data_IF_171007373624
#
_entry.id   IF_171007373624
#
_cell.length_a   1.000
_cell.length_b   1.000
_cell.length_c   1.000
_cell.angle_alpha   90.00
_cell.angle_beta   90.00
_cell.angle_gamma   90.00
#
_symmetry.space_group_name_H-M   'P 1'
#
loop_
_entity.id
_entity.type
_entity.pdbx_description
1 polymer ?
#
# COMPACT_ATOMS: atom_id res chain seq x y z
N UNK A 1 20.85 5.53 9.60
CA UNK A 1 19.24 5.04 9.23
C UNK A 1 18.84 4.47 8.13
N UNK A 2 19.89 4.99 7.09
CA UNK A 2 19.22 3.81 5.89
C UNK A 2 19.18 2.72 6.13
N UNK A 3 20.54 2.02 6.83
CA UNK A 3 20.63 0.44 6.95
C UNK A 3 19.98 0.10 8.73
N UNK A 4 19.38 0.98 9.22
CA UNK A 4 19.07 0.51 10.46
C UNK A 4 17.60 0.93 10.21
N UNK A 5 16.70 -0.64 10.66
CA UNK A 5 15.72 -0.82 10.29
C UNK A 5 14.66 -0.37 11.63
N UNK A 6 15.11 0.03 12.44
CA UNK A 6 14.64 0.26 14.08
C UNK A 6 14.61 1.77 14.04
N UNK A 7 16.14 2.49 13.46
CA UNK A 7 15.86 3.61 13.05
C UNK A 7 15.01 4.19 12.22
N UNK A 8 14.85 3.71 11.36
CA UNK A 8 13.64 3.90 10.38
C UNK A 8 11.92 4.05 10.95
N UNK A 9 11.57 2.65 11.84
CA UNK A 9 10.74 2.71 12.60
C UNK A 9 10.73 3.65 13.58
N UNK A 10 11.43 4.43 14.50
CA UNK A 10 11.71 5.15 15.16
C UNK A 10 11.28 6.75 14.65
N UNK A 11 12.22 7.25 13.46
CA UNK A 11 12.25 7.63 12.58
C UNK A 11 10.30 8.46 12.04
N UNK A 12 9.92 7.25 11.60
CA UNK A 12 7.82 7.62 11.04
C UNK A 12 7.70 7.62 12.35
N UNK A 13 7.79 7.24 13.49
CA UNK A 13 7.49 7.49 14.18
C UNK A 13 7.36 8.89 15.08
N UNK A 14 8.56 9.77 15.08
CA UNK A 14 8.76 10.49 15.33
C UNK A 14 8.00 11.83 14.45
N UNK A 15 7.50 11.60 13.33
CA UNK A 15 7.16 12.25 12.22
C UNK A 15 5.68 12.83 12.47
N UNK A 16 4.72 11.71 13.31
CA UNK A 16 3.29 11.99 13.97
C UNK A 16 3.82 12.68 15.14
N UNK A 17 4.66 13.40 15.60
CA UNK A 17 4.71 14.27 17.06
C UNK A 17 4.56 15.77 16.05
N UNK A 18 5.06 15.51 15.03
CA UNK A 18 5.26 17.80 14.60
C UNK A 18 6.65 17.64 14.81
N UNK A 19 6.75 19.21 14.33
CA UNK A 19 8.04 19.53 14.39
C UNK A 19 8.31 20.31 15.94
N UNK A 20 7.28 20.64 16.69
CA UNK A 20 7.51 20.21 18.03
C UNK A 20 7.46 19.44 19.14
N UNK A 21 7.25 18.40 18.64
CA UNK A 21 7.11 17.41 19.12
C UNK A 21 5.89 17.11 20.15
N UNK A 22 5.00 17.77 19.83
CA UNK A 22 3.10 18.05 20.07
C UNK A 22 2.17 18.05 18.90
N UNK A 23 1.70 17.02 18.40
CA UNK A 23 1.19 17.12 17.21
C UNK A 23 -0.04 15.77 17.90
N UNK A 24 -1.18 15.98 18.51
CA UNK A 24 -2.42 15.10 19.07
C UNK A 24 -2.99 14.95 17.93
N UNK A 25 -3.52 15.75 17.18
CA UNK A 25 -4.58 15.24 16.19
C UNK A 25 -3.58 14.32 14.80
N UNK A 26 -2.35 14.21 15.02
CA UNK A 26 -1.67 13.40 14.39
C UNK A 26 -1.30 12.11 14.79
N UNK A 27 -1.11 11.73 15.91
CA UNK A 27 -1.12 10.62 16.64
C UNK A 27 -1.96 9.34 16.49
N UNK A 28 -3.20 9.74 16.17
CA UNK A 28 -4.29 8.64 16.09
C UNK A 28 -3.69 7.83 14.76
N UNK A 29 -3.25 8.40 13.16
CA UNK A 29 -2.95 7.84 12.16
C UNK A 29 -1.64 7.04 12.43
N UNK A 30 -0.96 7.41 13.55
CA UNK A 30 0.66 6.62 14.08
C UNK A 30 0.37 5.22 13.79
N UNK A 31 -0.53 5.06 14.82
CA UNK A 31 -0.69 3.13 14.49
C UNK A 31 -0.59 2.34 13.39
N UNK A 32 -1.33 2.90 12.00
CA UNK A 32 -1.60 2.57 11.07
C UNK A 32 -0.30 2.28 10.50
N UNK A 33 0.42 3.31 10.33
CA UNK A 33 1.92 3.91 9.59
C UNK A 33 2.88 2.62 10.26
N UNK A 34 3.25 2.39 11.67
CA UNK A 34 3.57 1.99 12.58
C UNK A 34 3.27 0.11 12.40
N UNK A 35 2.18 0.30 12.17
CA UNK A 35 1.59 -1.28 12.19
C UNK A 35 2.27 -2.28 10.71
N UNK A 36 2.53 -1.15 9.86
CA UNK A 36 3.04 -1.65 8.36
C UNK A 36 4.61 -2.08 8.35
N UNK A 37 5.04 -0.58 9.02
CA UNK A 37 6.63 -1.05 9.13
C UNK A 37 7.41 -1.99 10.20
N UNK A 38 6.36 -2.10 11.04
CA UNK A 38 6.70 -3.52 11.92
C UNK A 38 6.79 -4.44 11.36
N UNK A 39 5.68 -5.10 10.21
CA UNK A 39 5.20 -6.29 9.80
C UNK A 39 6.88 -6.07 8.56
N UNK A 40 7.01 -4.65 8.09
CA UNK A 40 8.60 -4.64 6.70
C UNK A 40 9.40 -5.24 7.41
N UNK A 41 10.10 -4.53 9.08
CA UNK A 41 11.00 -4.77 9.58
C UNK A 41 11.09 -6.56 9.87
N UNK A 42 10.12 -6.90 10.80
CA UNK A 42 9.63 -8.19 11.27
C UNK A 42 9.71 -9.05 9.98
N UNK A 43 9.74 -8.72 9.16
CA UNK A 43 10.08 -9.78 7.34
C UNK A 43 11.22 -9.57 7.30
N UNK A 44 11.91 -9.10 7.45
CA UNK A 44 13.16 -8.88 7.23
C UNK A 44 13.73 -7.78 5.77
N UNK A 45 12.39 -7.71 5.02
CA UNK A 45 12.72 -6.49 4.03
C UNK A 45 13.29 -5.36 4.37
N UNK A 46 13.29 -4.69 5.31
CA UNK A 46 14.15 -3.73 5.26
C UNK A 46 15.79 -3.72 5.50
N UNK A 47 15.80 -5.12 6.18
CA UNK A 47 17.49 -5.26 6.11
C UNK A 47 18.63 -5.09 5.74
N UNK A 48 19.78 -4.85 6.30
CA UNK A 48 20.78 -4.22 5.64
C UNK A 48 20.84 -4.67 4.53
N UNK A 49 21.51 -3.99 3.62
CA UNK A 49 21.64 -4.76 2.34
C UNK A 49 23.04 -5.81 1.96
N UNK A 50 24.09 -5.80 3.26
CA UNK A 50 24.93 -6.53 3.40
C UNK A 50 24.96 -7.73 4.56
N UNK A 51 23.20 -7.75 4.81
CA UNK A 51 22.92 -9.02 6.25
C UNK A 51 22.54 -10.15 5.54
N UNK A 52 22.51 -11.00 6.62
CA UNK A 52 22.22 -12.43 5.92
C UNK A 52 21.14 -12.79 6.97
N UNK A 53 19.86 -13.28 6.25
CA UNK A 53 19.77 -12.70 4.78
C UNK A 53 19.49 -10.71 4.76
N UNK A 54 19.84 -10.66 3.39
CA UNK A 54 19.67 -8.79 3.16
C UNK A 54 18.44 -9.03 2.74
N UNK A 55 18.35 -7.63 3.43
CA UNK A 55 17.10 -6.55 2.56
C UNK A 55 16.62 -6.30 1.22
N UNK A 56 15.37 -6.26 0.46
CA UNK A 56 15.12 -5.84 0.00
C UNK A 56 15.47 -4.54 -0.37
N UNK A 57 16.46 -4.62 -1.92
CA UNK A 57 16.40 -2.83 -2.36
C UNK A 57 15.38 -2.02 -2.75
N UNK A 58 14.21 -2.74 -3.12
CA UNK A 58 13.27 -2.62 -3.67
C UNK A 58 12.25 -1.71 -2.53
N UNK A 59 12.18 -2.58 -1.44
CA UNK A 59 11.54 -2.17 0.22
C UNK A 59 11.53 -1.28 0.94
N UNK A 60 13.22 -1.44 0.44
CA UNK A 60 14.03 -0.23 1.27
C UNK A 60 14.05 1.18 0.45
N UNK A 61 13.83 1.15 -0.88
CA UNK A 61 13.79 2.50 -1.44
C UNK A 61 12.14 3.12 -0.89
N UNK A 62 11.30 2.26 -1.35
CA UNK A 62 9.43 2.89 -1.44
C UNK A 62 9.42 3.82 0.42
N UNK A 63 10.02 2.33 1.14
CA UNK A 63 10.15 3.02 2.74
C UNK A 63 10.90 4.06 2.71
N UNK A 64 12.24 4.96 2.21
CA UNK A 64 13.02 6.30 2.22
C UNK A 64 11.91 7.13 1.95
N UNK A 65 11.51 6.51 0.32
CA UNK A 65 10.39 7.48 0.03
C UNK A 65 9.30 8.18 0.78
N UNK A 66 8.61 7.54 1.86
CA UNK A 66 7.95 8.16 2.37
C UNK A 66 8.35 8.46 3.67
N UNK A 67 9.58 8.11 4.35
CA UNK A 67 10.30 8.74 5.45
C UNK A 67 10.36 10.12 4.87
N UNK A 68 11.53 10.11 3.63
CA UNK A 68 11.61 11.48 3.34
C UNK A 68 10.56 12.56 3.55
N UNK A 69 9.47 11.93 2.43
CA UNK A 69 8.51 12.97 2.13
C UNK A 69 7.20 13.42 3.68
N UNK A 70 7.69 13.13 4.18
CA UNK A 70 6.89 12.62 5.85
C UNK A 70 8.00 13.55 6.80
N UNK A 71 9.17 13.28 6.72
CA UNK A 71 10.22 13.98 7.23
C UNK A 71 10.14 15.65 6.74
N UNK A 72 9.93 15.61 5.46
CA UNK A 72 10.00 17.16 4.84
C UNK A 72 8.96 17.91 5.28
N UNK A 73 7.82 17.09 5.27
CA UNK A 73 6.36 17.94 5.75
C UNK A 73 6.88 18.31 7.35
N UNK A 74 7.12 17.41 8.35
CA UNK A 74 7.38 18.20 9.49
C UNK A 74 8.26 19.46 8.79
N UNK A 75 9.66 19.66 8.72
CA UNK A 75 10.41 20.34 8.70
C UNK A 75 10.00 21.34 8.35
N UNK A 76 8.78 21.47 7.14
CA UNK A 76 8.39 22.75 6.63
C UNK A 76 7.43 23.51 7.64
N UNK A 77 6.31 22.22 8.28
CA UNK A 77 5.29 22.83 8.93
C UNK A 77 5.80 23.65 10.65
N UNK A 78 7.54 23.33 10.40
CA UNK A 78 8.46 23.84 12.04
C UNK A 78 9.08 25.30 11.23
N UNK A 79 8.28 25.62 9.98
CA UNK A 79 8.82 26.85 9.18
C UNK A 79 10.06 26.72 8.19
N UNK A 80 10.74 25.62 8.09
CA UNK A 80 11.44 25.28 6.95
C UNK A 80 10.94 26.05 5.03
N UNK A 81 11.83 26.30 4.91
CA UNK A 81 11.23 26.79 3.92
C UNK A 81 11.65 26.71 2.56
N UNK A 82 11.32 27.23 0.91
CA UNK A 82 11.71 26.55 0.07
C UNK A 82 10.52 25.69 -0.35
N UNK A 83 11.07 25.20 -2.44
CA UNK A 83 10.02 24.99 -3.04
C UNK A 83 10.00 23.52 -2.44
N UNK A 84 8.66 22.39 -2.39
CA UNK A 84 8.88 21.36 -1.80
C UNK A 84 9.37 20.22 -2.72
N UNK A 85 9.92 18.95 -2.12
CA UNK A 85 10.67 17.87 -3.24
C UNK A 85 10.15 17.63 -3.74
N UNK A 86 8.51 16.88 -3.84
CA UNK A 86 7.93 16.19 -4.54
C UNK A 86 6.61 16.98 -4.41
N UNK A 87 5.29 16.45 -5.15
CA UNK A 87 4.03 16.67 -4.97
C UNK A 87 3.41 15.57 -3.84
N UNK A 88 3.83 14.58 -3.43
CA UNK A 88 3.66 14.12 -2.29
C UNK A 88 4.20 14.91 -1.01
N UNK A 89 4.89 15.63 -0.54
CA UNK A 89 5.41 16.79 0.02
C UNK A 89 4.08 17.67 0.36
N UNK A 90 2.98 18.77 -0.93
CA UNK A 90 2.48 18.84 -0.70
C UNK A 90 1.17 18.67 0.16
N UNK A 91 0.91 16.99 -0.51
CA UNK A 91 -0.27 16.42 0.17
C UNK A 91 -0.21 16.00 1.92
N UNK A 92 1.13 15.88 1.71
CA UNK A 92 1.86 16.25 3.38
C UNK A 92 0.70 17.41 3.96
N UNK A 93 1.76 18.16 3.70
CA UNK A 93 1.42 19.70 4.02
C UNK A 93 -0.17 19.80 4.55
N UNK A 94 -1.28 19.46 3.51
CA UNK A 94 -2.45 19.00 3.71
C UNK A 94 -2.58 18.34 4.54
N UNK A 95 -2.16 17.17 4.96
CA UNK A 95 -2.52 16.56 6.00
C UNK A 95 -2.49 17.16 7.36
N UNK A 96 -0.71 17.67 7.01
CA UNK A 96 -0.44 18.49 8.74
C UNK A 96 -1.56 19.31 8.70
N UNK A 97 -1.98 20.44 8.24
CA UNK A 97 -3.07 21.29 7.82
C UNK A 97 -4.44 21.10 8.70
N UNK A 98 -4.73 19.67 7.78
CA UNK A 98 -6.04 19.30 8.17
C UNK A 98 -6.19 17.52 8.28
N UNK A 99 -6.00 16.86 9.19
CA UNK A 99 -5.83 15.96 9.39
C UNK A 99 -6.76 14.99 9.96
N UNK A 100 -7.16 14.62 8.43
CA UNK A 100 -8.41 13.50 8.00
C UNK A 100 -7.85 12.04 7.56
N UNK A 101 -8.35 10.86 7.74
CA UNK A 101 -8.21 9.95 7.07
C UNK A 101 -7.83 9.98 5.20
N UNK A 102 -8.38 10.93 4.57
CA UNK A 102 -8.98 11.00 3.52
C UNK A 102 -7.29 11.77 3.03
N UNK A 103 -7.23 12.83 3.86
CA UNK A 103 -5.83 13.63 3.29
C UNK A 103 -5.00 12.66 3.96
N UNK A 104 -4.50 11.83 4.96
CA UNK A 104 -4.04 11.29 5.37
C UNK A 104 -3.37 10.13 3.93
N UNK A 105 -4.28 9.32 3.20
CA UNK A 105 -4.25 8.78 2.52
C UNK A 105 -3.97 9.28 1.15
N UNK A 106 -4.05 10.15 0.77
CA UNK A 106 -3.68 10.67 -0.17
C UNK A 106 -2.19 11.34 -0.06
N UNK A 107 -1.77 11.67 1.02
CA UNK A 107 -0.17 12.27 1.00
C UNK A 107 0.80 10.40 1.36
N UNK A 108 0.31 9.76 2.13
CA UNK A 108 0.41 7.84 1.92
C UNK A 108 0.81 7.92 1.07
N UNK A 109 -0.59 7.95 -0.18
CA UNK A 109 -0.69 6.84 -1.22
C UNK A 109 0.49 7.69 -2.03
N UNK A 110 0.13 8.69 -2.37
CA UNK A 110 0.98 9.58 -3.35
C UNK A 110 2.57 9.41 -3.29
N UNK A 111 3.04 9.13 -2.18
CA UNK A 111 4.39 8.79 -1.72
C UNK A 111 4.81 7.84 -2.41
N UNK A 112 4.07 6.06 -1.46
CA UNK A 112 3.94 5.09 -2.24
C UNK A 112 3.74 5.15 -4.08
N UNK A 113 2.88 5.49 -4.41
CA UNK A 113 2.94 5.38 -5.93
C UNK A 113 4.12 5.99 -6.39
N UNK A 114 4.02 7.12 -6.58
CA UNK A 114 5.45 7.57 -6.96
C UNK A 114 6.40 6.70 -6.62
N UNK A 115 6.83 6.32 -5.62
CA UNK A 115 8.02 5.58 -5.19
C UNK A 115 8.11 4.05 -5.84
N UNK A 116 7.10 3.56 -6.33
CA UNK A 116 6.70 2.28 -6.88
C UNK A 116 6.83 2.50 -8.36
N UNK A 117 6.71 3.64 -9.02
CA UNK A 117 6.58 3.86 -10.43
C UNK A 117 8.03 4.60 -10.64
N UNK A 118 9.14 5.32 -9.49
CA UNK A 118 10.57 5.72 -9.94
C UNK A 118 11.09 4.65 -9.38
N UNK A 119 11.11 3.24 -8.88
CA UNK A 119 11.79 2.08 -8.81
C UNK A 119 11.17 0.81 -8.95
N UNK A 120 10.81 1.20 -10.39
CA UNK A 120 10.50 -0.04 -11.13
C UNK A 120 11.48 -1.52 -11.47
N UNK A 121 12.62 -0.29 -11.55
CA UNK A 121 13.56 -1.25 -12.17
C UNK A 121 14.43 -2.05 -10.98
N UNK A 122 14.31 -1.86 -9.70
CA UNK A 122 14.46 -2.48 -8.53
C UNK A 122 13.28 -3.71 -8.27
N UNK A 123 12.03 -3.24 -8.88
CA UNK A 123 11.35 -4.60 -8.87
C UNK A 123 11.17 -5.56 -9.92
N UNK A 124 11.94 -5.17 -10.84
CA UNK A 124 11.89 -6.13 -11.46
C UNK A 124 13.09 -7.26 -11.49
N UNK A 125 13.99 -6.67 -10.67
CA UNK A 125 15.02 -8.05 -10.01
C UNK A 125 14.62 -8.56 -9.09
N UNK A 126 13.36 -8.49 -8.38
CA UNK A 126 12.45 -9.11 -7.18
C UNK A 126 12.41 -10.57 -7.98
N UNK A 127 12.26 -11.57 -7.31
CA UNK A 127 11.67 -12.70 -7.12
C UNK A 127 10.48 -12.68 -7.73
N UNK A 128 9.87 -13.91 -8.69
CA UNK A 128 8.78 -14.04 -9.21
C UNK A 128 7.55 -14.07 -7.39
N UNK A 129 7.56 -14.76 -7.24
CA UNK A 129 6.33 -14.14 -5.77
C UNK A 129 6.67 -12.75 -5.29
N UNK A 130 7.58 -12.17 -5.10
CA UNK A 130 8.13 -10.96 -4.27
C UNK A 130 7.28 -9.66 -5.40
N UNK A 131 7.52 -10.21 -6.64
CA UNK A 131 7.09 -9.32 -7.93
C UNK A 131 5.49 -9.41 -7.58
N UNK A 132 5.08 -10.25 -7.77
CA UNK A 132 3.51 -11.03 -7.34
C UNK A 132 2.51 -10.07 -6.33
N UNK A 133 3.40 -10.34 -5.04
CA UNK A 133 3.40 -9.30 -3.89
C UNK A 133 3.31 -7.94 -3.92
N UNK A 134 4.09 -7.21 -4.70
CA UNK A 134 4.33 -5.99 -5.00
C UNK A 134 3.25 -5.11 -5.38
N UNK A 135 2.48 -6.06 -6.34
CA UNK A 135 0.98 -6.29 -6.68
C UNK A 135 -0.17 -6.39 -5.95
N UNK A 136 0.01 -6.91 -4.84
CA UNK A 136 -0.70 -7.27 -3.94
C UNK A 136 -0.97 -6.09 -2.93
N UNK A 137 0.22 -5.95 -2.68
CA UNK A 137 0.61 -4.59 -1.41
C UNK A 137 0.27 -3.40 -2.39
N UNK A 138 0.42 -2.86 -3.60
CA UNK A 138 -0.21 -1.84 -4.28
C UNK A 138 -1.73 -1.90 -4.39
N UNK A 139 -2.39 -2.83 -4.76
CA UNK A 139 -3.68 -2.91 -4.83
C UNK A 139 -4.64 -2.58 -3.76
N UNK A 140 -4.26 -3.18 -2.59
CA UNK A 140 -4.84 -3.19 -0.90
C UNK A 140 -4.36 -1.47 -0.87
N UNK A 141 -3.08 -0.89 -1.40
CA UNK A 141 -3.56 0.52 -0.82
C UNK A 141 -4.02 1.25 -1.21
N UNK A 142 -4.22 0.68 -2.79
CA UNK A 142 -5.26 1.65 -3.68
C UNK A 142 -6.56 1.66 -3.10
N UNK A 143 -7.11 0.37 -2.83
CA UNK A 143 -8.03 -0.49 -1.77
C UNK A 143 -8.73 0.76 -0.81
N UNK A 144 -7.90 0.36 0.29
CA UNK A 144 -7.87 1.39 1.24
C UNK A 144 -8.27 2.79 1.95
N UNK A 145 -7.26 3.10 0.31
CA UNK A 145 -7.91 4.67 0.40
C UNK A 145 -9.08 4.99 -0.36
N UNK A 146 -9.75 4.30 -1.37
CA UNK A 146 -10.98 4.12 -2.21
C UNK A 146 -12.27 3.60 -0.79
N UNK A 147 -11.92 2.82 0.13
CA UNK A 147 -12.46 2.50 1.03
C UNK A 147 -13.11 4.15 2.19
N UNK A 148 -12.13 4.88 1.98
CA UNK A 148 -12.35 6.43 2.72
C UNK A 148 -12.99 7.57 1.69
N UNK A 149 -12.49 7.23 0.39
CA UNK A 149 -12.90 8.79 0.16
C UNK A 149 -13.40 8.45 -1.56
N UNK A 150 -13.46 7.10 -1.75
CA UNK A 150 -15.17 6.25 -3.01
C UNK A 150 -15.40 5.00 -2.30
N UNK A 151 -16.13 5.16 -1.39
CA UNK A 151 -16.80 4.07 -0.98
C UNK A 151 -18.08 3.66 -1.71
N UNK A 152 -18.59 4.24 -2.95
CA UNK A 152 -19.14 3.58 -3.84
C UNK A 152 -18.69 2.95 -4.35
N UNK A 153 -17.34 3.22 -5.21
CA UNK A 153 -16.12 2.44 -6.15
C UNK A 153 -15.86 1.25 -5.19
N UNK A 154 -15.37 1.38 -4.15
CA UNK A 154 -14.90 0.48 -3.15
C UNK A 154 -16.14 -1.17 -2.72
N UNK A 155 -16.84 -0.08 -2.10
CA UNK A 155 -18.07 -1.30 -1.64
C UNK A 155 -19.44 -1.18 -2.16
N UNK A 156 -19.56 -0.49 -3.53
CA UNK A 156 -20.77 -0.67 -4.03
C UNK A 156 -22.24 -0.11 -3.24
N UNK A 157 -23.36 -0.87 -2.95
CA UNK A 157 -23.91 -0.92 -2.19
C UNK A 157 -24.02 -1.09 -0.87
N UNK A 158 -22.83 -1.23 -0.07
CA UNK A 158 -22.24 -1.13 1.31
C UNK A 158 -21.68 -0.12 1.23
N UNK A 159 -21.56 1.38 0.37
CA UNK A 159 -20.32 1.89 0.64
C UNK A 159 -20.75 2.63 2.28
N UNK A 160 -22.10 3.15 2.98
CA UNK A 160 -22.28 3.59 3.83
C UNK A 160 -20.96 2.86 5.34
N UNK A 161 -19.84 2.20 4.90
CA UNK A 161 -19.55 0.70 5.74
C UNK A 161 -18.23 1.86 5.64
N UNK A 162 -18.00 2.19 4.59
CA UNK A 162 -16.54 2.04 3.92
C UNK A 162 -15.90 2.95 4.72
N UNK A 163 -15.50 4.53 4.94
CA UNK A 163 -15.28 5.22 5.95
C UNK A 163 -14.85 4.35 7.27
N UNK A 164 -15.84 3.82 7.98
CA UNK A 164 -15.41 3.23 8.92
C UNK A 164 -14.50 1.96 9.09
N UNK A 165 -14.56 1.10 7.89
CA UNK A 165 -13.89 -0.06 7.81
C UNK A 165 -12.32 0.61 7.08
N UNK A 166 -12.02 1.63 6.62
CA UNK A 166 -11.03 2.64 6.13
C UNK A 166 -10.08 3.16 7.06
N UNK A 167 -10.82 3.48 7.57
CA UNK A 167 -10.08 4.54 8.84
C UNK A 167 -8.63 4.15 9.28
N UNK A 168 -8.11 4.45 8.92
CA UNK A 168 -6.75 4.41 9.42
C UNK A 168 -5.95 4.55 11.23
N UNK A 169 -7.33 5.56 12.16
CA UNK A 169 -7.00 5.62 13.06
C UNK A 169 -7.96 4.29 13.84
N UNK A 170 -8.29 3.63 13.48
CA UNK A 170 -9.51 2.74 14.12
C UNK A 170 -9.18 1.55 13.77
N UNK A 171 -8.75 0.55 12.52
CA UNK A 171 -8.04 -0.92 12.09
C UNK A 171 -8.35 -0.51 10.99
N UNK A 172 -6.67 -0.13 10.20
CA UNK A 172 -6.04 -0.72 9.45
C UNK A 172 -5.28 -2.67 9.35
N UNK A 173 -6.00 -3.25 10.73
CA UNK A 173 -5.16 -4.14 10.80
C UNK A 173 -5.69 -5.68 9.39
N UNK A 174 -7.00 -5.08 9.51
CA UNK A 174 -7.31 -5.89 8.34
C UNK A 174 -7.28 -6.57 7.11
N UNK A 175 -6.90 -5.06 6.79
CA UNK A 175 -5.52 -5.27 5.12
C UNK A 175 -4.41 -5.51 5.31
N UNK A 176 -4.03 -4.96 5.88
CA UNK A 176 -2.54 -5.19 6.25
C UNK A 176 -2.10 -6.88 6.95
N UNK A 177 -2.98 -6.80 8.10
CA UNK A 177 -2.57 -7.84 8.35
C UNK A 177 -3.08 -9.26 7.91
N UNK A 178 -3.60 -9.25 6.62
CA UNK A 178 -4.01 -9.98 5.99
C UNK A 178 -3.01 -10.95 4.81
N UNK A 179 -1.75 -9.36 4.36
CA UNK A 179 -0.70 -9.53 3.98
C UNK A 179 0.19 -11.26 5.05
N UNK A 180 0.56 -10.40 6.15
CA UNK A 180 0.84 -11.38 7.07
C UNK A 180 0.49 -12.75 7.19
N UNK A 181 -0.82 -13.02 6.93
CA UNK A 181 -1.23 -14.08 6.96
C UNK A 181 -1.12 -15.24 5.62
N UNK A 182 -1.31 -14.31 4.55
CA UNK A 182 -0.71 -14.69 2.93
C UNK A 182 0.54 -15.22 2.85
N UNK A 183 1.02 -14.27 3.29
CA UNK A 183 2.98 -14.62 2.67
C UNK A 183 3.46 -15.47 4.29
N UNK A 184 4.78 -16.18 3.62
CA UNK A 184 5.83 -16.50 5.08
C UNK A 184 6.14 -15.05 5.56
N UNK A 185 6.68 -15.17 6.86
CA UNK A 185 7.70 -14.15 7.65
C UNK A 185 8.55 -13.70 7.77
N UNK A 186 9.29 -14.35 6.19
CA UNK A 186 10.68 -14.09 5.80
C UNK A 186 10.64 -13.80 4.27
N UNK A 187 11.95 -12.68 4.44
CA UNK A 187 12.30 -12.54 3.02
C UNK A 187 13.75 -13.34 2.76
N UNK A 188 14.04 -13.48 1.53
CA UNK A 188 13.41 -13.54 0.54
C UNK A 188 12.38 -14.90 0.30
N UNK A 189 11.13 -14.70 -0.24
CA UNK A 189 10.21 -15.60 -0.69
C UNK A 189 11.35 -17.12 -1.36
N UNK A 190 11.48 -18.27 -1.09
CA UNK A 190 11.92 -19.34 -1.60
C UNK A 190 10.92 -20.39 -2.58
N UNK A 191 9.45 -20.41 -2.62
CA UNK A 191 9.44 -21.20 -3.34
C UNK A 191 8.26 -20.36 -4.82
N UNK A 192 7.46 -21.40 -5.28
CA UNK A 192 6.79 -20.76 -6.39
C UNK A 192 5.73 -20.07 -6.17
N UNK A 193 4.95 -19.16 -7.21
CA UNK A 193 4.05 -18.50 -6.85
C UNK A 193 2.91 -19.23 -6.63
N UNK A 194 2.77 -20.37 -7.38
CA UNK A 194 2.02 -21.39 -7.83
C UNK A 194 1.77 -22.26 -6.48
N UNK A 195 2.51 -22.16 -5.70
CA UNK A 195 2.12 -23.04 -4.38
C UNK A 195 1.76 -21.56 -3.04
N UNK A 196 2.44 -20.20 -3.45
CA UNK A 196 1.96 -19.29 -2.60
C UNK A 196 0.20 -19.02 -2.89
N UNK A 197 -0.42 -19.50 -4.35
CA UNK A 197 -1.63 -19.46 -5.14
C UNK A 197 -2.13 -20.48 -4.41
N UNK A 198 -1.64 -21.48 -4.50
CA UNK A 198 -2.34 -22.84 -4.18
C UNK A 198 -2.63 -22.98 -2.36
N UNK A 199 -1.88 -22.59 -1.89
CA UNK A 199 -1.84 -22.52 -0.16
C UNK A 199 -2.30 -21.37 0.02
N UNK A 200 -3.18 -20.27 -0.25
CA UNK A 200 -3.87 -19.60 -0.28
C UNK A 200 -5.81 -19.99 0.24
N UNK A 201 -5.64 -20.33 0.96
CA UNK A 201 -6.86 -21.29 1.35
C UNK A 201 -7.86 -20.81 1.99
N UNK A 202 -7.70 -19.20 2.24
CA UNK A 202 -8.43 -17.57 3.38
C UNK A 202 -8.96 -16.59 2.53
N UNK A 203 -9.40 -15.95 3.77
CA UNK A 203 -9.87 -14.33 3.87
C UNK A 203 -9.17 -13.63 2.47
N UNK A 204 -8.12 -13.83 2.46
CA UNK A 204 -7.25 -13.05 1.32
C UNK A 204 -7.25 -12.96 -0.23
N UNK A 205 -7.60 -14.17 -0.49
CA UNK A 205 -8.35 -14.47 -1.70
C UNK A 205 -9.48 -13.91 -2.27
N UNK A 206 -10.62 -14.24 -1.07
CA UNK A 206 -11.98 -13.06 -1.11
C UNK A 206 -11.79 -11.34 -0.66
N UNK A 207 -11.18 -11.12 -0.70
CA UNK A 207 -10.40 -9.87 -0.66
C UNK A 207 -10.47 -9.89 -1.98
N UNK A 208 -9.04 -10.15 -2.10
CA UNK A 208 -8.08 -9.39 -3.48
C UNK A 208 -8.88 -10.16 -5.02
N UNK A 209 -9.60 -11.05 -4.86
CA UNK A 209 -9.96 -11.82 -5.98
C UNK A 209 -12.03 -11.51 -5.85
N UNK A 210 -12.31 -11.79 -4.53
CA UNK A 210 -13.27 -11.54 -4.53
C UNK A 210 -14.20 -9.81 -4.48
N UNK A 211 -13.54 -9.58 -3.60
CA UNK A 211 -14.37 -8.19 -3.65
C UNK A 211 -13.01 -6.99 -4.40
N UNK A 212 -12.03 -6.41 -4.41
CA UNK A 212 -11.18 -5.98 -5.38
C UNK A 212 -11.26 -6.40 -6.71
N UNK A 213 -10.71 -7.20 -7.30
CA UNK A 213 -10.58 -8.01 -8.51
C UNK A 213 -11.62 -7.15 -9.73
N UNK A 214 -12.84 -7.52 -9.43
CA UNK A 214 -14.09 -7.11 -10.32
C UNK A 214 -14.47 -5.61 -10.89
N UNK A 215 -13.18 -4.52 -9.92
CA UNK A 215 -13.45 -3.41 -9.68
C UNK A 215 -11.49 -2.88 -10.07
N UNK A 216 -10.40 -3.64 -10.02
CA UNK A 216 -9.50 -2.85 -10.09
C UNK A 216 -9.22 -1.95 -11.24
N UNK A 217 -10.00 -1.91 -12.60
CA UNK A 217 -9.11 -1.33 -13.53
C UNK A 217 -9.95 -0.03 -12.92
N UNK A 218 -11.48 0.15 -13.07
CA UNK A 218 -11.77 1.44 -12.00
C UNK A 218 -10.88 2.12 -10.96
N UNK A 219 -10.34 0.73 -9.98
CA UNK A 219 -9.92 1.65 -9.25
C UNK A 219 -8.60 2.01 -9.04
N UNK A 220 -7.56 1.62 -10.03
CA UNK A 220 -6.58 2.34 -10.79
C UNK A 220 -6.70 3.64 -11.57
N UNK A 221 -7.91 3.75 -12.19
CA UNK A 221 -8.30 5.10 -13.17
C UNK A 221 -8.59 5.69 -11.93
N UNK A 222 -9.62 5.59 -11.02
CA UNK A 222 -9.34 6.34 -9.69
C UNK A 222 -8.70 6.92 -8.76
N UNK A 223 -7.49 6.13 -8.51
CA UNK A 223 -6.64 5.92 -8.43
C UNK A 223 -5.20 7.43 -8.54
N UNK A 224 -5.20 7.25 -10.09
CA UNK A 224 -4.19 7.44 -10.97
C UNK A 224 -5.15 9.74 -10.86
N UNK A 225 -5.88 9.55 -10.82
CA UNK A 225 -6.62 10.93 -10.89
C UNK A 225 -6.54 11.32 -9.34
N UNK A 226 -7.35 10.70 -8.44
CA UNK A 226 -7.03 11.64 -6.66
C UNK A 226 -5.76 11.51 -6.22
N UNK A 227 -4.65 10.89 -6.89
CA UNK A 227 -3.29 11.07 -6.55
C UNK A 227 -2.43 11.74 -7.40
N UNK A 228 -2.89 12.28 -8.82
CA UNK A 228 -2.51 12.83 -9.69
C UNK A 228 -1.15 12.63 -10.02
N UNK A 229 -1.45 10.75 -10.52
CA UNK A 229 -0.15 10.09 -10.67
C UNK A 229 -0.76 9.53 -12.26
N UNK A 230 -0.41 9.63 -13.20
CA UNK A 230 -1.07 9.08 -14.34
C UNK A 230 -0.43 7.75 -14.59
N UNK A 231 0.65 7.84 -14.59
CA UNK A 231 1.70 6.28 -14.68
C UNK A 231 1.23 5.41 -13.81
N UNK A 232 0.31 5.57 -12.99
CA UNK A 232 -0.12 4.66 -12.27
C UNK A 232 -1.55 3.02 -13.36
N UNK A 233 -1.61 3.98 -14.41
CA UNK A 233 -2.32 3.25 -15.33
C UNK A 233 -1.27 2.50 -16.40
N UNK A 234 -0.08 2.66 -16.33
CA UNK A 234 0.97 1.43 -16.86
C UNK A 234 0.87 0.13 -16.26
N UNK A 235 0.46 0.84 -14.45
CA UNK A 235 0.71 -0.61 -13.62
C UNK A 235 -0.49 -1.49 -13.76
N UNK A 236 -1.79 -1.27 -15.05
CA UNK A 236 -2.75 -2.40 -14.63
C UNK A 236 -3.24 -2.17 -16.49
N UNK A 237 -3.72 -3.71 -16.85
CA UNK A 237 -4.20 -3.46 -17.95
C UNK A 237 -5.69 -4.64 -18.25
N UNK A 238 -6.47 -4.17 -18.52
CA UNK A 238 -8.07 -5.16 -19.10
C UNK A 238 -8.31 -5.89 -17.26
N UNK A 239 -8.26 -5.15 -16.06
CA UNK A 239 -8.39 -5.09 -15.18
C UNK A 239 -6.96 -6.15 -14.68
N UNK A 240 -5.84 -6.64 -14.88
CA UNK A 240 -4.65 -7.38 -14.73
C UNK A 240 -4.07 -6.60 -14.16
N UNK A 241 -3.16 -6.20 -12.98
CA UNK A 241 -2.05 -6.13 -12.33
C UNK A 241 -0.80 -6.49 -13.24
N UNK A 242 -0.42 -5.46 -13.69
CA UNK A 242 1.17 -5.89 -14.42
C UNK A 242 2.61 -4.40 -13.96
N UNK A 243 2.20 -4.30 -13.04
CA UNK A 243 3.65 -3.51 -11.96
C UNK A 243 4.90 -4.94 -11.90
N UNK A 244 5.78 -4.69 -12.64
CA UNK A 244 6.77 -5.64 -12.99
C UNK A 244 6.46 -7.06 -13.12
N UNK A 245 5.44 -7.21 -13.75
CA UNK A 245 4.67 -8.59 -13.83
C UNK A 245 3.77 -8.41 -15.44
N UNK A 246 4.46 -9.93 -16.34
CA UNK A 246 4.48 -9.82 -17.48
C UNK A 246 2.58 -9.77 -17.70
N UNK A 247 2.12 -9.28 -18.48
CA UNK A 247 0.65 -9.42 -19.34
C UNK A 247 0.24 -10.47 -19.40
N UNK A 248 1.08 -11.62 -20.27
CA UNK A 248 1.15 -13.27 -21.09
C UNK A 248 0.70 -13.98 -19.23
N UNK A 249 1.32 -13.32 -18.35
CA UNK A 249 1.16 -13.79 -16.97
C UNK A 249 0.30 -13.57 -16.03
N UNK A 250 -0.83 -13.17 -16.54
CA UNK A 250 -2.00 -12.39 -15.83
C UNK A 250 -3.45 -13.04 -15.75
N UNK A 251 -3.21 -14.80 -15.99
CA UNK A 251 -3.92 -15.35 -15.55
C UNK A 251 -4.08 -15.94 -13.63
N UNK A 252 -2.81 -15.80 -13.61
CA UNK A 252 -2.44 -15.69 -11.66
C UNK A 252 -3.99 -14.68 -11.25
N UNK A 253 -4.28 -13.34 -11.47
CA UNK A 253 -5.23 -12.65 -11.18
C UNK A 253 -6.67 -12.84 -11.20
N UNK A 254 -7.02 -14.17 -12.37
CA UNK A 254 -7.90 -14.29 -12.72
C UNK A 254 -8.03 -16.21 -12.81
N UNK A 255 -8.50 -16.48 -11.65
CA UNK A 255 -8.94 -17.71 -11.15
C UNK A 255 -10.00 -18.81 -12.14
N UNK A 256 -9.48 -19.64 -13.00
CA UNK A 256 -10.62 -19.82 -14.13
C UNK A 256 -11.44 -20.55 -13.40
N UNK A 257 -12.07 -20.96 -11.91
CA UNK A 257 -12.85 -21.28 -11.37
C UNK A 257 -12.62 -20.76 -9.58
N UNK A 258 -13.50 -19.57 -9.98
CA UNK A 258 -13.76 -19.13 -8.10
C UNK A 258 -14.29 -19.81 -7.65
N UNK A 259 -13.86 -19.97 -6.07
CA UNK A 259 -14.83 -20.74 -5.31
C UNK A 259 -16.02 -20.11 -4.94
N UNK A 260 -16.85 -21.01 -4.39
CA UNK A 260 -18.26 -20.43 -3.77
C UNK A 260 -18.48 -19.25 -3.21
N UNK A 261 -17.18 -18.78 -2.39
CA UNK A 261 -17.27 -17.65 -1.30
C UNK A 261 -17.39 -16.65 -2.44
N UNK A 262 -16.33 -16.61 -3.17
CA UNK A 262 -15.91 -15.70 -4.23
C UNK A 262 -16.82 -14.98 -5.11
N UNK A 263 -17.42 -16.10 -5.84
CA UNK A 263 -18.55 -16.11 -6.55
C UNK A 263 -19.87 -15.08 -5.41
N UNK A 264 -20.17 -15.47 -4.05
CA UNK A 264 -20.93 -14.87 -3.45
C UNK A 264 -20.68 -13.20 -3.12
N UNK A 265 -19.69 -13.21 -2.70
CA UNK A 265 -19.11 -11.65 -2.78
C UNK A 265 -19.21 -11.23 -3.58
N UNK A 266 -18.39 -11.64 -4.90
CA UNK A 266 -19.01 -10.86 -6.27
C UNK A 266 -20.47 -10.20 -6.94
N UNK A 267 -21.55 -11.28 -5.70
CA UNK A 267 -22.90 -10.93 -6.40
C UNK A 267 -23.35 -10.31 -5.44
N UNK A 268 -23.20 -10.18 -4.11
CA UNK A 268 -23.45 -9.07 -2.93
C UNK A 268 -22.92 -7.57 -3.15
N UNK A 269 -21.65 -7.57 -3.90
CA UNK A 269 -21.04 -6.05 -3.72
C UNK A 269 -20.77 -6.47 -5.67
N UNK A 270 -21.53 -6.08 -6.48
CA UNK A 270 -21.35 -6.14 -7.76
C UNK A 270 -20.53 -4.63 -7.92
N UNK A 271 -19.32 -4.88 -8.76
CA UNK A 271 -18.85 -4.03 -9.72
C UNK A 271 -19.65 -3.16 -10.87
N UNK A 272 -19.73 -1.46 -10.36
CA UNK A 272 -20.42 -0.77 -11.28
C UNK A 272 -20.04 -1.08 -12.89
N UNK A 273 -20.65 -1.06 -13.91
CA UNK A 273 -20.14 -1.24 -15.04
C UNK A 273 -19.94 0.09 -15.63
#
# INVERSE_FOLDING_TARGET
>A
MRDDPDGRLELSARTYHGPVGNAPRHLPFRRAALSFMRWQVGRGVLAAIDATPPGSPWWRAVNERLLRDGCEAVARSGGMGGRPSSHAVDLWMLFVADPTARTWYRAHNASIASAYLDHRDLADTESRPERFFLNVVLLRVLFAHALVAAPRLALGRLAPAGPLLGDPRLSMTGIFLSLSRVLPDRYPLGDDVAAYVAAEHNLGEMLDYGLIGPRLQQLYEWSADELDEPRLLDCIRDGSPIYAWSYTDRDVWHPARPPAAIRAVRRFVPARR
#
